data_IF_053511474803
#
_entry.id   IF_053511474803
#
_cell.length_a   1.000
_cell.length_b   1.000
_cell.length_c   1.000
_cell.angle_alpha   90.00
_cell.angle_beta   90.00
_cell.angle_gamma   90.00
#
_symmetry.space_group_name_H-M   'P 1'
#
loop_
_entity.id
_entity.type
_entity.pdbx_description
1 polymer ?
#
# COMPACT_ATOMS: atom_id res chain seq x y z
N UNK A 1 46.46 18.37 38.32
CA UNK A 1 47.49 17.74 38.08
C UNK A 1 47.19 17.51 36.73
N UNK A 2 47.89 18.02 35.23
CA UNK A 2 47.75 18.40 33.78
C UNK A 2 46.97 17.50 32.97
N UNK A 3 46.25 18.17 32.29
CA UNK A 3 46.41 19.18 31.03
C UNK A 3 46.72 18.39 30.10
N UNK A 4 46.27 18.09 28.93
CA UNK A 4 46.88 18.17 28.10
C UNK A 4 45.69 17.74 26.17
N UNK A 5 45.28 19.03 25.30
CA UNK A 5 45.06 19.48 24.20
C UNK A 5 45.98 18.32 23.04
N UNK A 6 44.72 18.03 21.76
CA UNK A 6 45.16 17.82 20.41
C UNK A 6 44.18 17.60 19.90
N UNK A 7 43.73 18.02 19.17
CA UNK A 7 43.84 18.37 17.54
C UNK A 7 43.45 17.03 16.45
N UNK A 8 42.09 17.69 16.00
CA UNK A 8 41.91 17.94 14.19
C UNK A 8 42.94 16.83 13.05
N UNK A 9 42.14 15.98 11.80
CA UNK A 9 42.57 15.61 11.33
C UNK A 9 42.73 14.57 10.53
N UNK A 10 41.03 14.32 10.04
CA UNK A 10 40.89 13.01 9.14
C UNK A 10 39.60 14.01 8.24
N UNK A 11 39.77 14.92 7.35
CA UNK A 11 39.00 15.33 6.84
C UNK A 11 39.93 15.46 5.46
N UNK A 12 40.57 15.14 4.80
CA UNK A 12 41.44 15.46 3.51
C UNK A 12 42.50 14.60 3.31
N UNK A 13 41.91 12.99 3.04
CA UNK A 13 42.33 12.35 2.34
C UNK A 13 41.36 11.31 1.12
N UNK A 14 40.44 11.29 0.11
CA UNK A 14 39.85 11.16 -0.49
C UNK A 14 40.03 11.89 -2.41
N UNK A 15 39.68 13.00 -1.95
CA UNK A 15 39.41 14.45 -3.03
C UNK A 15 41.05 14.59 -4.06
N UNK A 16 41.82 13.66 -4.02
CA UNK A 16 43.10 13.49 -4.84
C UNK A 16 42.91 12.52 -5.34
N UNK A 17 41.91 12.44 -6.77
CA UNK A 17 42.45 10.84 -7.63
C UNK A 17 41.39 11.50 -9.15
N UNK A 18 41.79 13.23 -9.49
CA UNK A 18 41.31 13.60 -10.50
C UNK A 18 42.29 14.07 -11.14
N UNK A 19 42.38 13.71 -12.52
CA UNK A 19 43.37 14.83 -13.67
C UNK A 19 44.28 14.11 -13.81
N UNK A 20 44.78 13.73 -15.00
CA UNK A 20 45.22 13.85 -16.77
C UNK A 20 44.51 13.37 -17.67
N UNK A 21 43.95 14.03 -18.36
CA UNK A 21 43.72 15.18 -18.91
C UNK A 21 44.43 14.89 -20.60
N UNK A 22 44.42 14.54 -22.07
CA UNK A 22 44.32 15.40 -23.10
C UNK A 22 43.65 15.09 -24.17
N UNK A 23 42.99 15.74 -24.79
CA UNK A 23 42.25 15.43 -26.16
C UNK A 23 43.20 15.15 -27.29
N UNK A 24 41.72 15.33 -28.54
CA UNK A 24 42.07 14.95 -30.03
C UNK A 24 42.03 14.25 -30.62
N UNK A 25 41.40 13.73 -32.08
CA UNK A 25 40.94 14.56 -32.94
C UNK A 25 40.45 13.87 -34.32
N UNK A 26 39.46 13.53 -35.22
CA UNK A 26 38.90 13.68 -36.33
C UNK A 26 39.32 12.51 -37.52
N UNK A 27 38.05 12.17 -37.75
CA UNK A 27 37.96 11.42 -39.42
C UNK A 27 39.00 10.24 -40.31
N UNK A 28 37.35 9.43 -40.43
CA UNK A 28 37.55 8.97 -42.02
C UNK A 28 36.11 8.29 -42.23
N UNK A 29 35.36 9.12 -42.73
CA UNK A 29 35.03 8.36 -44.44
C UNK A 29 34.72 6.83 -44.71
N UNK A 30 34.53 6.39 -45.34
CA UNK A 30 33.17 6.34 -46.17
C UNK A 30 33.30 5.33 -47.33
N UNK A 31 31.94 4.90 -47.74
CA UNK A 31 31.75 4.19 -49.07
C UNK A 31 31.53 2.57 -48.51
N UNK A 32 30.92 1.87 -49.23
CA UNK A 32 29.84 1.90 -50.48
C UNK A 32 28.64 0.85 -50.37
N UNK A 33 27.63 1.41 -50.67
CA UNK A 33 26.55 0.95 -51.45
C UNK A 33 27.38 0.45 -53.39
N UNK A 34 26.18 -0.44 -53.44
CA UNK A 34 25.12 0.05 -54.12
C UNK A 34 24.13 -1.12 -54.43
N UNK A 35 22.62 -0.47 -54.23
CA UNK A 35 21.34 -1.68 -54.63
C UNK A 35 21.67 -2.06 -55.96
N UNK A 36 20.83 -3.27 -56.57
CA UNK A 36 19.99 -3.81 -57.77
C UNK A 36 19.11 -4.42 -57.08
N UNK A 37 17.78 -4.06 -57.95
CA UNK A 37 17.08 -4.96 -58.71
C UNK A 37 16.90 -4.51 -59.95
N UNK A 38 16.72 -5.10 -60.97
CA UNK A 38 15.45 -5.89 -60.62
C UNK A 38 15.39 -7.35 -61.72
N UNK A 39 14.02 -7.84 -61.75
CA UNK A 39 14.03 -8.89 -62.20
C UNK A 39 12.85 -9.68 -62.15
N UNK A 40 11.60 -8.43 -63.01
CA UNK A 40 10.58 -8.94 -63.47
C UNK A 40 10.20 -10.13 -64.34
N UNK A 41 9.34 -11.56 -64.13
CA UNK A 41 9.00 -12.19 -65.05
C UNK A 41 7.44 -12.13 -64.13
N UNK A 42 6.48 -11.65 -65.32
CA UNK A 42 5.24 -12.19 -65.10
C UNK A 42 5.33 -13.65 -66.04
N UNK A 43 4.17 -14.45 -65.74
CA UNK A 43 3.13 -15.45 -66.15
C UNK A 43 2.17 -15.68 -65.68
N UNK A 44 0.69 -15.48 -66.04
CA UNK A 44 -0.51 -16.04 -66.40
C UNK A 44 -0.20 -17.76 -66.09
N UNK A 45 -1.30 -18.13 -65.52
CA UNK A 45 -3.23 -17.75 -66.02
C UNK A 45 -3.91 -18.93 -64.73
N UNK A 46 -5.14 -18.46 -65.43
CA UNK A 46 -6.58 -19.97 -64.98
C UNK A 46 -7.07 -19.45 -63.41
N UNK A 47 -8.24 -18.98 -63.46
CA UNK A 47 -9.46 -19.26 -62.34
C UNK A 47 -9.81 -20.50 -62.67
N UNK A 48 -10.39 -21.30 -61.83
CA UNK A 48 -10.97 -22.22 -61.68
C UNK A 48 -10.83 -22.64 -60.35
N UNK A 49 -12.20 -21.87 -59.95
CA UNK A 49 -13.07 -22.89 -57.96
C UNK A 49 -13.70 -23.52 -58.73
N UNK A 50 -13.22 -24.81 -57.41
CA UNK A 50 -14.42 -25.60 -57.27
C UNK A 50 -14.75 -25.40 -55.12
N UNK A 51 -15.84 -25.08 -55.35
CA UNK A 51 -16.59 -24.99 -53.75
C UNK A 51 -16.20 -26.13 -53.12
N UNK A 52 -15.59 -26.41 -52.24
CA UNK A 52 -15.76 -27.42 -51.15
C UNK A 52 -15.64 -26.62 -49.67
N UNK A 53 -17.35 -26.65 -48.89
CA UNK A 53 -17.24 -26.60 -47.72
C UNK A 53 -16.32 -27.18 -46.90
N UNK A 54 -15.77 -26.59 -46.03
CA UNK A 54 -14.68 -27.14 -45.22
C UNK A 54 -15.09 -26.51 -43.62
N UNK A 55 -15.39 -26.76 -42.66
CA UNK A 55 -15.88 -26.16 -41.29
C UNK A 55 -14.52 -25.34 -40.95
N UNK A 56 -14.92 -24.10 -40.76
CA UNK A 56 -13.87 -23.21 -40.23
C UNK A 56 -14.05 -23.24 -38.85
N UNK A 57 -12.82 -23.91 -38.50
CA UNK A 57 -12.33 -23.41 -36.86
C UNK A 57 -12.23 -22.15 -36.87
N UNK A 58 -12.22 -21.23 -35.69
CA UNK A 58 -11.60 -19.85 -35.71
C UNK A 58 -10.42 -20.09 -35.72
N UNK A 59 -9.73 -19.48 -36.41
CA UNK A 59 -7.92 -18.93 -36.16
C UNK A 59 -7.55 -17.69 -35.86
N UNK A 60 -7.36 -18.60 -34.67
CA UNK A 60 -6.33 -17.30 -33.26
C UNK A 60 -5.80 -16.90 -34.75
N UNK A 61 -5.98 -15.84 -35.14
CA UNK A 61 -4.98 -15.01 -35.51
C UNK A 61 -4.27 -14.20 -34.63
N UNK A 62 -3.05 -14.30 -34.31
CA UNK A 62 -2.00 -13.72 -33.28
C UNK A 62 -1.66 -13.02 -33.92
N UNK A 63 -1.97 -11.41 -33.17
CA UNK A 63 -0.82 -10.41 -33.59
C UNK A 63 0.28 -10.23 -32.79
N UNK A 64 1.11 -10.72 -33.45
CA UNK A 64 2.79 -11.26 -32.61
C UNK A 64 3.43 -10.01 -32.24
N UNK A 65 2.82 -8.84 -31.54
CA UNK A 65 3.58 -7.96 -30.93
C UNK A 65 4.60 -9.26 -30.15
N UNK A 66 6.12 -8.88 -30.30
CA UNK A 66 7.08 -9.86 -29.68
C UNK A 66 6.88 -9.37 -28.04
N UNK A 67 6.60 -10.58 -27.02
CA UNK A 67 5.99 -10.78 -25.54
C UNK A 67 7.82 -10.87 -25.01
N UNK A 68 7.66 -9.57 -24.28
CA UNK A 68 9.50 -9.79 -23.94
C UNK A 68 9.06 -9.46 -21.80
N UNK A 69 9.76 -10.34 -21.05
CA UNK A 69 9.83 -10.36 -19.63
C UNK A 69 10.72 -9.17 -19.21
N UNK A 70 10.07 -8.69 -18.39
CA UNK A 70 10.79 -7.36 -17.43
C UNK A 70 11.05 -7.73 -16.14
N UNK A 71 11.76 -7.10 -15.34
CA UNK A 71 12.25 -7.19 -14.01
C UNK A 71 10.88 -6.59 -13.05
N UNK A 72 10.39 -7.19 -12.41
CA UNK A 72 8.86 -6.93 -11.73
C UNK A 72 9.38 -5.57 -10.69
N UNK A 73 10.25 -5.61 -10.25
CA UNK A 73 11.18 -3.94 -9.27
C UNK A 73 10.91 -2.69 -10.62
N UNK A 74 11.23 -3.01 -11.75
CA UNK A 74 10.81 -2.19 -12.96
C UNK A 74 9.38 -1.68 -13.34
N UNK A 75 8.38 -2.25 -12.91
CA UNK A 75 6.99 -2.46 -13.38
C UNK A 75 6.51 -1.14 -12.67
N UNK A 76 5.71 -0.43 -12.97
CA UNK A 76 4.88 0.86 -12.46
C UNK A 76 3.46 0.90 -12.84
N UNK A 77 3.23 1.67 -11.79
CA UNK A 77 1.33 1.80 -12.34
C UNK A 77 1.65 2.47 -13.66
N UNK A 78 0.32 2.11 -14.22
CA UNK A 78 -0.03 2.39 -15.79
C UNK A 78 0.85 1.92 -17.17
N UNK A 79 1.34 0.97 -16.63
CA UNK A 79 2.17 -0.30 -17.60
C UNK A 79 1.38 -1.22 -17.65
N UNK A 80 1.03 -1.57 -18.59
CA UNK A 80 0.72 -3.22 -18.99
C UNK A 80 1.57 -4.38 -18.97
N UNK A 81 0.67 -5.17 -18.60
CA UNK A 81 1.33 -6.61 -18.03
C UNK A 81 0.28 -7.71 -18.62
N UNK A 82 0.80 -9.01 -19.37
CA UNK A 82 -0.27 -9.91 -19.95
C UNK A 82 -0.94 -10.36 -18.36
N UNK A 83 -2.32 -10.65 -18.57
CA UNK A 83 -2.57 -11.06 -17.75
C UNK A 83 -4.31 -11.89 -18.55
N UNK A 84 -4.31 -12.91 -18.20
CA UNK A 84 -5.63 -13.79 -18.44
C UNK A 84 -5.96 -14.84 -17.20
N UNK A 85 -7.24 -14.67 -16.46
CA UNK A 85 -7.65 -15.22 -15.82
C UNK A 85 -8.37 -16.65 -15.88
N UNK A 86 -7.84 -17.66 -16.03
CA UNK A 86 -9.00 -18.87 -16.26
C UNK A 86 -9.85 -19.00 -15.55
N UNK A 87 -10.33 -18.15 -14.32
CA UNK A 87 -11.44 -18.36 -13.73
C UNK A 87 -12.82 -16.99 -13.94
N UNK A 88 -12.00 -16.13 -15.03
CA UNK A 88 -13.23 -15.46 -15.67
C UNK A 88 -13.86 -15.79 -17.11
N UNK A 89 -15.14 -15.83 -16.90
CA UNK A 89 -15.23 -16.02 -18.36
C UNK A 89 -15.02 -15.06 -19.32
N UNK A 90 -15.51 -15.38 -20.76
CA UNK A 90 -15.02 -14.33 -21.92
C UNK A 90 -16.51 -13.18 -21.59
N UNK A 91 -17.65 -13.94 -21.63
CA UNK A 91 -18.87 -13.10 -20.88
C UNK A 91 -18.80 -11.80 -19.98
N UNK A 92 -18.16 -11.90 -19.09
CA UNK A 92 -18.12 -11.31 -17.78
C UNK A 92 -16.64 -10.27 -18.34
N UNK A 93 -15.37 -10.88 -18.98
CA UNK A 93 -14.46 -9.85 -19.80
C UNK A 93 -14.84 -9.01 -20.85
N UNK A 94 -15.88 -9.29 -21.68
CA UNK A 94 -16.68 -8.38 -22.64
C UNK A 94 -17.27 -7.53 -21.91
N UNK A 95 -17.76 -7.23 -20.44
CA UNK A 95 -18.61 -6.47 -19.67
C UNK A 95 -17.60 -5.22 -18.97
N UNK A 96 -15.82 -5.70 -19.36
CA UNK A 96 -14.89 -4.69 -18.40
C UNK A 96 -14.81 -3.24 -19.18
N UNK A 97 -15.19 -2.39 -18.61
CA UNK A 97 -14.54 -1.08 -19.62
C UNK A 97 -13.26 -0.42 -18.71
N UNK A 98 -12.16 -0.20 -19.36
CA UNK A 98 -11.35 0.47 -18.85
C UNK A 98 -11.97 2.15 -18.10
N UNK A 99 -11.45 2.11 -16.88
CA UNK A 99 -11.91 3.78 -16.30
C UNK A 99 -11.70 4.93 -16.98
N UNK A 100 -11.82 5.66 -16.80
CA UNK A 100 -11.19 7.42 -17.42
C UNK A 100 -10.13 7.72 -16.09
N UNK A 101 -8.89 6.87 -16.89
CA UNK A 101 -7.60 6.83 -15.95
C UNK A 101 -6.90 8.27 -15.62
N UNK A 102 -7.54 9.09 -16.66
CA UNK A 102 -7.04 10.59 -16.71
C UNK A 102 -7.80 11.25 -15.33
N UNK A 103 -9.13 10.55 -14.72
CA UNK A 103 -9.54 10.66 -13.18
C UNK A 103 -8.75 10.03 -12.26
N UNK A 104 -8.02 9.25 -12.35
CA UNK A 104 -7.58 8.85 -11.45
C UNK A 104 -6.18 9.85 -10.93
N UNK A 105 -5.65 9.42 -9.30
CA UNK A 105 -4.79 9.73 -9.04
C UNK A 105 -3.38 8.62 -8.74
N UNK A 106 -1.60 8.96 -8.88
CA UNK A 106 -1.31 8.44 -8.69
C UNK A 106 -0.83 8.38 -7.40
N UNK A 107 -0.95 7.83 -6.42
CA UNK A 107 -1.01 7.54 -4.81
C UNK A 107 0.49 7.01 -4.71
N UNK A 108 1.36 7.58 -3.95
CA UNK A 108 2.47 6.94 -3.24
C UNK A 108 1.80 6.74 -1.75
N UNK A 109 2.64 5.62 -1.04
CA UNK A 109 1.81 5.34 0.28
C UNK A 109 2.63 4.50 1.07
N UNK A 110 2.45 4.66 2.61
CA UNK A 110 3.23 3.88 3.47
C UNK A 110 2.73 3.47 4.30
N UNK A 111 2.98 2.10 4.89
CA UNK A 111 1.96 1.42 5.41
C UNK A 111 3.55 0.74 6.34
N UNK A 112 3.76 0.71 7.55
CA UNK A 112 4.18 -0.14 9.06
C UNK A 112 3.85 -1.47 8.87
N UNK A 113 4.62 -2.38 8.51
CA UNK A 113 4.42 -3.72 9.05
C UNK A 113 4.66 -4.16 10.31
N UNK A 114 3.40 -5.03 10.27
CA UNK A 114 3.65 -5.61 12.50
C UNK A 114 5.12 -5.70 12.59
N UNK A 115 5.35 -5.74 14.10
CA UNK A 115 6.07 -6.40 14.81
C UNK A 115 7.75 -5.62 14.15
N UNK A 116 7.93 -4.39 12.71
CA UNK A 116 8.92 -3.88 12.77
C UNK A 116 9.71 -2.95 13.85
N UNK A 117 10.90 -2.53 14.02
CA UNK A 117 11.32 -1.72 14.94
C UNK A 117 10.95 0.12 15.12
N UNK A 118 10.40 0.23 15.91
CA UNK A 118 10.03 1.93 15.74
C UNK A 118 11.27 2.90 15.71
N UNK A 119 12.32 2.37 15.80
CA UNK A 119 13.51 3.27 15.19
C UNK A 119 13.63 3.10 13.33
N UNK A 120 13.46 2.06 13.29
CA UNK A 120 14.21 1.47 11.78
C UNK A 120 12.78 0.17 11.44
N UNK A 121 11.35 0.93 11.09
CA UNK A 121 10.21 0.16 10.61
C UNK A 121 10.07 -0.01 9.49
N UNK A 122 10.21 -1.45 9.17
CA UNK A 122 9.81 -2.45 7.84
C UNK A 122 8.66 -1.66 7.35
N UNK A 123 8.65 -0.87 5.79
CA UNK A 123 7.24 -0.59 5.30
C UNK A 123 7.08 -1.46 4.18
N UNK A 124 5.16 -0.94 4.34
CA UNK A 124 5.16 -1.43 2.84
C UNK A 124 4.80 -0.12 1.69
N UNK A 125 5.96 -0.41 0.52
CA UNK A 125 5.15 0.56 -0.10
C UNK A 125 4.45 0.57 -1.26
N UNK A 126 3.66 1.11 -1.51
CA UNK A 126 2.52 1.10 -2.38
C UNK A 126 2.36 2.09 -3.44
N UNK A 127 2.55 1.89 -5.00
CA UNK A 127 2.06 2.97 -5.34
C UNK A 127 0.22 2.47 -5.90
N UNK A 128 -0.74 3.12 -5.82
CA UNK A 128 -1.87 3.13 -6.53
C UNK A 128 -2.33 4.20 -7.48
N UNK A 129 -3.05 3.30 -8.07
CA UNK A 129 -3.87 4.04 -9.08
C UNK A 129 -5.38 3.87 -8.65
N UNK A 130 -6.56 5.28 -8.39
CA UNK A 130 -7.65 5.22 -7.91
C UNK A 130 -8.11 6.44 -7.95
N UNK A 131 -9.90 6.11 -8.28
CA UNK A 131 -10.31 7.29 -8.72
C UNK A 131 -10.78 8.99 -7.60
N UNK A 132 -10.73 9.87 -7.92
CA UNK A 132 -10.89 10.74 -6.86
C UNK A 132 -12.19 10.99 -6.04
N UNK A 133 -12.89 10.21 -6.49
CA UNK A 133 -14.34 10.00 -5.53
C UNK A 133 -13.63 8.29 -4.33
N UNK A 134 -13.02 7.80 -4.94
CA UNK A 134 -11.90 6.78 -3.68
C UNK A 134 -11.32 7.45 -2.88
N UNK A 135 -10.51 8.80 -3.77
CA UNK A 135 -9.61 9.14 -2.18
C UNK A 135 -10.43 10.31 -1.92
N UNK A 136 -11.12 10.91 -1.86
CA UNK A 136 -12.20 11.40 -0.94
C UNK A 136 -12.95 11.03 0.20
N UNK A 137 -13.59 9.79 -0.59
CA UNK A 137 -13.95 8.71 0.76
C UNK A 137 -13.17 8.24 1.90
N UNK A 138 -11.79 8.08 0.90
CA UNK A 138 -10.99 7.43 2.39
C UNK A 138 -9.87 8.22 2.73
N UNK A 139 -9.81 9.49 2.71
CA UNK A 139 -8.86 10.55 3.42
C UNK A 139 -8.76 10.96 4.70
N UNK A 140 -8.02 10.61 5.28
CA UNK A 140 -7.69 11.17 6.63
C UNK A 140 -6.68 11.90 6.42
N UNK A 141 -7.07 13.30 7.50
CA UNK A 141 -6.05 13.98 8.19
C UNK A 141 -5.17 13.48 9.69
N UNK A 142 -3.86 13.84 9.43
CA UNK A 142 -3.32 13.64 10.89
C UNK A 142 -2.84 15.13 10.95
N UNK A 143 -3.54 15.74 12.59
CA UNK A 143 -3.19 16.91 12.98
C UNK A 143 -2.15 16.91 14.55
N UNK A 144 -1.35 18.29 14.18
CA UNK A 144 -0.56 18.27 15.81
C UNK A 144 -0.60 19.67 15.98
N UNK A 145 -0.40 19.52 17.23
CA UNK A 145 -0.84 21.29 17.80
C UNK A 145 0.44 22.14 17.46
N UNK A 146 -0.01 23.47 17.12
CA UNK A 146 1.24 24.15 17.07
C UNK A 146 1.44 24.45 18.01
N UNK A 147 2.97 24.29 18.75
CA UNK A 147 3.35 24.71 20.11
C UNK A 147 2.87 26.66 20.37
N UNK A 148 2.50 26.62 21.23
CA UNK A 148 2.36 27.90 21.75
C UNK A 148 3.43 28.84 21.83
N UNK A 149 2.85 29.97 21.25
CA UNK A 149 4.40 30.60 21.01
C UNK A 149 4.30 31.57 22.00
N UNK A 150 4.87 30.92 22.98
CA UNK A 150 5.05 31.77 24.57
C UNK A 150 6.21 32.96 24.21
N UNK A 151 5.33 34.32 23.81
CA UNK A 151 6.39 35.43 24.60
C UNK A 151 7.62 36.18 23.54
N UNK A 152 7.35 36.61 22.58
CA UNK A 152 8.18 37.43 21.40
C UNK A 152 9.08 38.51 22.62
N UNK A 153 10.17 38.49 22.30
CA UNK A 153 10.97 39.76 22.26
C UNK A 153 11.01 40.31 20.70
N UNK A 154 10.17 41.14 20.65
CA UNK A 154 10.69 42.42 19.60
C UNK A 154 11.93 42.67 19.06
N UNK A 155 12.56 41.60 18.50
CA UNK A 155 13.65 42.34 17.51
C UNK A 155 14.42 42.03 16.02
N UNK A 156 13.42 43.08 15.65
CA UNK A 156 13.85 43.01 13.96
C UNK A 156 15.33 42.62 14.03
N UNK A 157 15.78 41.52 13.87
CA UNK A 157 17.41 42.02 12.72
C UNK A 157 17.18 40.61 11.33
N UNK A 158 17.19 41.45 10.58
CA UNK A 158 17.21 41.74 8.96
C UNK A 158 18.41 40.99 8.72
N UNK A 159 18.34 39.19 8.37
CA UNK A 159 19.60 38.98 7.84
C UNK A 159 19.02 37.37 6.85
N UNK A 160 19.31 37.10 5.55
CA UNK A 160 19.38 36.81 5.10
C UNK A 160 18.59 35.26 4.80
N UNK A 161 18.14 35.28 3.70
CA UNK A 161 17.73 34.37 2.47
C UNK A 161 18.61 33.09 2.78
N UNK A 162 17.64 32.10 2.79
CA UNK A 162 18.00 30.60 2.13
C UNK A 162 16.66 30.12 1.68
N UNK A 163 16.54 30.10 0.61
CA UNK A 163 14.94 29.25 -0.10
C UNK A 163 15.23 27.74 0.05
N UNK A 164 14.96 27.11 1.01
CA UNK A 164 14.65 25.82 0.87
C UNK A 164 12.94 26.46 0.25
N UNK A 165 12.90 26.04 -1.14
CA UNK A 165 11.50 26.08 -1.68
C UNK A 165 10.20 24.84 -0.85
N UNK A 166 9.50 25.23 -0.72
CA UNK A 166 8.23 24.09 -0.41
C UNK A 166 8.06 24.05 -1.59
N UNK A 167 7.92 22.37 -1.49
CA UNK A 167 7.71 21.49 -2.94
C UNK A 167 6.71 22.34 -3.42
N UNK A 168 6.67 22.67 -5.00
CA UNK A 168 5.87 23.22 -5.61
C UNK A 168 4.71 22.29 -5.84
N UNK A 169 3.27 22.48 -5.31
CA UNK A 169 2.34 22.03 -6.10
C UNK A 169 1.92 22.24 -7.13
N UNK A 170 2.59 22.48 -8.59
CA UNK A 170 1.61 22.59 -9.70
C UNK A 170 0.49 21.47 -9.72
N UNK A 171 0.04 21.55 -9.15
CA UNK A 171 -1.62 20.47 -8.88
C UNK A 171 -2.41 21.25 -9.51
N UNK A 172 -3.20 21.08 -10.83
CA UNK A 172 -4.62 22.09 -10.74
C UNK A 172 -5.80 22.27 -10.43
N UNK A 173 -5.60 23.61 -9.80
CA UNK A 173 -6.13 23.89 -8.59
C UNK A 173 -7.52 24.03 -8.25
N UNK A 174 -8.50 23.10 -9.44
CA UNK A 174 -9.56 22.89 -9.72
C UNK A 174 -10.35 21.62 -9.34
N UNK A 175 -9.21 20.08 -9.47
CA UNK A 175 -9.91 18.58 -8.72
C UNK A 175 -10.39 18.92 -7.42
N UNK A 176 -11.42 18.53 -7.00
CA UNK A 176 -12.56 18.84 -5.68
C UNK A 176 -11.36 18.29 -4.19
N UNK A 177 -10.77 17.55 -4.25
CA UNK A 177 -10.30 16.76 -3.61
C UNK A 177 -8.60 17.24 -2.90
N UNK A 178 -7.89 18.40 -3.82
CA UNK A 178 -7.40 19.89 -3.48
C UNK A 178 -8.55 21.04 -2.43
N UNK A 179 -9.30 21.50 -2.64
CA UNK A 179 -9.74 22.09 -2.39
C UNK A 179 -10.29 21.73 -1.10
N UNK A 180 -11.10 20.39 -1.02
CA UNK A 180 -11.07 19.81 0.26
C UNK A 180 -9.72 19.94 1.35
N UNK A 181 -9.13 19.43 0.82
CA UNK A 181 -7.17 19.52 1.48
C UNK A 181 -7.35 21.19 2.25
N UNK A 182 -7.04 21.36 1.04
CA UNK A 182 -7.10 22.99 1.33
C UNK A 182 -7.68 23.68 2.43
N UNK A 183 -8.73 23.63 2.30
CA UNK A 183 -10.28 23.94 3.01
C UNK A 183 -10.25 23.24 4.57
N UNK A 184 -9.96 22.02 4.71
CA UNK A 184 -9.69 20.95 5.70
C UNK A 184 -8.48 21.93 6.59
N UNK A 185 -7.54 21.58 6.15
CA UNK A 185 -6.20 22.40 6.82
C UNK A 185 -6.29 23.84 6.98
N UNK A 186 -7.11 24.96 6.37
CA UNK A 186 -7.29 26.07 6.82
C UNK A 186 -8.56 25.89 7.96
N UNK A 187 -9.31 25.23 8.25
CA UNK A 187 -10.20 25.20 9.21
C UNK A 187 -9.12 24.55 10.15
N UNK A 188 -8.37 23.83 10.15
CA UNK A 188 -7.75 23.62 11.49
C UNK A 188 -6.77 24.29 12.18
N UNK A 189 -6.31 25.41 10.80
CA UNK A 189 -5.03 26.42 11.44
C UNK A 189 -6.11 27.24 11.98
N UNK A 190 -7.25 27.32 11.53
CA UNK A 190 -8.10 28.19 12.56
C UNK A 190 -8.61 28.22 13.65
N UNK A 191 -8.19 26.70 14.19
CA UNK A 191 -8.16 25.89 15.50
C UNK A 191 -7.33 25.62 16.17
N UNK A 192 -5.99 26.49 15.54
CA UNK A 192 -4.59 26.46 16.54
C UNK A 192 -4.13 24.94 15.96
N UNK A 193 -4.62 24.08 15.05
CA UNK A 193 -3.82 22.61 14.41
C UNK A 193 -3.49 22.89 13.70
N UNK A 194 -2.23 22.21 13.07
CA UNK A 194 -1.10 22.02 12.10
C UNK A 194 -1.41 20.75 11.58
N UNK A 195 -2.09 20.93 9.93
CA UNK A 195 -1.76 18.93 9.42
C UNK A 195 -0.95 18.88 9.15
N UNK A 196 -0.19 17.79 9.42
CA UNK A 196 1.30 17.21 9.50
C UNK A 196 1.51 16.29 8.47
N UNK A 197 -0.22 16.03 8.33
CA UNK A 197 0.21 14.75 6.86
C UNK A 197 -1.31 14.40 6.62
N UNK A 198 -1.48 13.35 5.17
CA UNK A 198 -2.60 12.76 5.23
C UNK A 198 -2.90 11.29 5.11
N UNK A 199 -3.69 10.59 5.11
CA UNK A 199 -4.07 8.92 5.57
C UNK A 199 -4.78 8.60 4.29
N UNK A 200 -5.05 7.30 3.95
CA UNK A 200 -5.68 6.68 3.40
C UNK A 200 -5.96 5.19 4.65
N UNK A 201 -7.12 4.44 4.50
CA UNK A 201 -7.87 3.44 4.71
C UNK A 201 -7.46 2.50 3.30
N UNK A 202 -6.89 1.85 3.64
CA UNK A 202 -6.45 0.80 2.46
C UNK A 202 -7.26 -0.31 3.02
N UNK A 203 -7.92 -1.51 1.92
CA UNK A 203 -8.57 -2.32 2.36
C UNK A 203 -7.90 -3.65 0.77
N UNK A 204 -6.80 -4.04 0.96
CA UNK A 204 -6.24 -4.57 0.17
C UNK A 204 -5.23 -5.47 1.00
N UNK A 205 -6.57 -6.56 1.71
CA UNK A 205 -5.76 -7.40 3.05
C UNK A 205 -4.68 -8.61 1.88
N UNK A 206 -4.87 -8.75 0.84
CA UNK A 206 -3.79 -9.87 0.15
C UNK A 206 -3.43 -9.39 -0.82
N UNK A 207 -2.45 -8.40 -0.38
CA UNK A 207 -1.34 -7.88 -0.46
C UNK A 207 -0.65 -6.65 0.66
N UNK A 208 -1.35 -7.64 1.78
CA UNK A 208 -0.63 -6.92 2.91
C UNK A 208 -0.93 -5.67 2.84
N UNK A 209 -1.66 -5.33 2.51
CA UNK A 209 -2.11 -3.66 2.80
C UNK A 209 -3.62 -3.32 2.83
N UNK A 210 -3.85 -3.43 4.29
CA UNK A 210 -4.70 -3.09 4.77
C UNK A 210 -4.87 -2.16 5.99
N UNK A 211 -5.84 -1.46 6.39
CA UNK A 211 -6.05 -0.15 7.51
C UNK A 211 -5.23 1.06 7.37
N UNK A 212 -4.90 1.87 8.11
CA UNK A 212 -4.39 2.93 7.70
C UNK A 212 -2.84 3.01 6.98
N UNK A 213 -2.65 3.57 5.52
CA UNK A 213 -1.85 3.92 5.39
C UNK A 213 -1.12 4.95 5.12
N UNK A 214 -0.12 6.03 5.08
CA UNK A 214 0.15 7.11 4.94
C UNK A 214 0.59 7.71 3.83
N UNK A 215 -0.39 8.92 3.51
CA UNK A 215 0.41 9.45 1.87
C UNK A 215 1.17 9.89 2.04
N UNK A 216 2.28 9.65 1.07
CA UNK A 216 4.22 10.46 1.24
C UNK A 216 3.89 10.74 -0.11
N UNK A 217 2.56 11.19 -1.70
CA UNK A 217 2.91 11.23 -2.62
C UNK A 217 1.51 11.85 -3.31
N UNK A 218 0.97 12.72 -3.62
CA UNK A 218 -0.62 13.10 -4.53
C UNK A 218 -0.43 13.49 -5.98
N UNK A 219 0.13 12.72 -7.39
CA UNK A 219 0.30 13.19 -8.74
C UNK A 219 -0.96 12.60 -9.16
N UNK A 220 -1.02 13.70 -10.15
CA UNK A 220 -1.93 13.00 -11.15
C UNK A 220 -1.37 12.00 -12.03
N UNK A 221 -2.74 10.95 -12.54
CA UNK A 221 -2.20 9.72 -13.34
C UNK A 221 -1.66 9.87 -14.51
N UNK A 222 -0.32 9.06 -14.29
CA UNK A 222 0.15 8.28 -15.21
C UNK A 222 -0.20 8.26 -16.83
N UNK A 223 0.82 8.31 -17.97
CA UNK A 223 -0.28 8.17 -18.67
C UNK A 223 0.01 6.87 -19.14
N UNK A 224 -1.50 6.32 -19.51
CA UNK A 224 -1.15 4.81 -19.68
C UNK A 224 -0.54 4.56 -20.57
N UNK A 225 0.51 3.38 -20.51
CA UNK A 225 1.11 2.86 -22.03
C UNK A 225 0.08 2.44 -23.02
N UNK A 226 0.20 2.63 -23.90
CA UNK A 226 -0.33 2.04 -25.07
C UNK A 226 -0.06 0.13 -25.27
N UNK A 227 -0.25 -0.52 -25.69
CA UNK A 227 -0.09 -2.20 -25.73
C UNK A 227 -0.80 -3.39 -25.51
N UNK A 228 -0.96 -4.26 -25.51
CA UNK A 228 -1.88 -5.72 -25.02
C UNK A 228 -1.68 -6.03 -23.93
N UNK A 229 -2.48 -6.59 -23.36
CA UNK A 229 -2.60 -6.57 -22.18
C UNK A 229 -3.61 -5.71 -20.73
N UNK A 230 -3.35 -6.20 -19.89
CA UNK A 230 -4.16 -5.41 -18.43
C UNK A 230 -3.38 -4.41 -18.15
N UNK A 231 -3.99 -3.32 -17.39
CA UNK A 231 -3.18 -1.71 -16.62
C UNK A 231 -2.83 -2.27 -15.50
N UNK A 232 -1.48 -2.22 -14.99
CA UNK A 232 -1.15 -2.32 -13.82
C UNK A 232 -2.01 -0.74 -12.64
N UNK A 233 -2.75 -0.88 -11.83
CA UNK A 233 -3.09 -0.37 -11.12
C UNK A 233 -2.66 0.02 -9.45
N UNK A 234 -1.66 -0.85 -9.21
CA UNK A 234 -1.20 -0.80 -7.82
C UNK A 234 0.78 -1.73 -8.01
N UNK A 235 1.18 -1.13 -7.55
CA UNK A 235 2.35 -2.01 -7.16
C UNK A 235 2.87 -1.87 -5.64
N UNK A 236 3.02 -3.34 -4.93
CA UNK A 236 3.41 -3.31 -3.48
C UNK A 236 5.04 -3.99 -3.37
N UNK A 237 5.72 -3.01 -2.63
CA UNK A 237 7.03 -3.72 -2.24
C UNK A 237 7.28 -3.65 -0.87
N UNK A 238 7.80 -4.76 -0.09
CA UNK A 238 8.04 -4.94 1.33
C UNK A 238 9.20 -5.90 1.53
N UNK A 239 9.77 -5.56 2.62
CA UNK A 239 10.19 -6.80 3.39
C UNK A 239 10.30 -8.25 3.42
N UNK A 240 10.43 -9.52 3.20
CA UNK A 240 9.78 -10.60 2.97
C UNK A 240 8.93 -10.94 5.02
N UNK A 241 7.53 -11.01 4.40
CA UNK A 241 7.28 -11.35 6.00
C UNK A 241 7.08 -12.93 6.19
N UNK A 242 7.15 -14.02 5.06
CA UNK A 242 7.03 -14.97 5.18
C UNK A 242 8.18 -15.86 4.44
N UNK A 243 8.53 -17.24 4.47
CA UNK A 243 9.69 -17.85 3.79
C UNK A 243 9.57 -17.55 2.26
N UNK A 244 10.59 -16.99 1.65
CA UNK A 244 10.95 -16.84 0.44
C UNK A 244 11.51 -18.49 -0.20
N UNK A 245 11.00 -18.70 -1.39
CA UNK A 245 11.19 -19.84 -2.09
C UNK A 245 12.13 -19.64 -3.19
N UNK A 246 12.81 -20.43 -4.07
CA UNK A 246 13.29 -20.85 -5.14
C UNK A 246 12.64 -22.18 -6.17
N UNK A 247 11.92 -21.38 -6.91
CA UNK A 247 11.03 -22.73 -7.24
C UNK A 247 11.11 -22.74 -8.68
N UNK A 248 12.20 -23.88 -9.35
CA UNK A 248 12.38 -24.52 -10.32
C UNK A 248 11.20 -24.85 -11.23
N UNK A 249 10.41 -24.13 -12.72
CA UNK A 249 9.96 -25.00 -13.34
C UNK A 249 10.38 -25.97 -14.33
N UNK A 250 10.24 -27.36 -15.00
CA UNK A 250 10.69 -27.48 -15.96
C UNK A 250 11.05 -26.33 -17.36
N UNK A 251 12.32 -26.53 -18.02
CA UNK A 251 12.34 -25.79 -19.09
C UNK A 251 12.79 -24.20 -18.25
N UNK A 252 12.66 -23.94 -17.56
CA UNK A 252 12.62 -22.54 -17.00
C UNK A 252 14.76 -22.43 -16.65
N UNK A 253 15.23 -21.81 -16.81
CA UNK A 253 16.65 -21.92 -16.89
C UNK A 253 17.12 -21.14 -15.50
N UNK A 254 16.23 -20.19 -15.15
CA UNK A 254 16.36 -19.51 -13.80
C UNK A 254 15.51 -19.69 -12.28
N UNK A 255 15.59 -20.12 -11.70
CA UNK A 255 14.36 -20.42 -10.58
C UNK A 255 13.44 -19.10 -10.12
N UNK A 256 12.35 -19.29 -10.20
CA UNK A 256 11.64 -17.54 -9.69
C UNK A 256 11.67 -18.01 -8.25
N UNK A 257 12.00 -16.40 -7.30
CA UNK A 257 11.83 -16.20 -6.33
C UNK A 257 10.47 -15.92 -5.50
N UNK A 258 9.75 -16.45 -4.97
CA UNK A 258 8.18 -16.15 -4.52
C UNK A 258 7.93 -16.33 -3.25
N UNK A 259 7.24 -15.70 -2.66
CA UNK A 259 7.11 -16.24 -1.38
C UNK A 259 5.72 -17.63 -1.15
N UNK A 260 6.09 -18.35 -0.10
CA UNK A 260 5.55 -19.54 -0.28
C UNK A 260 4.13 -19.59 0.02
N UNK A 261 3.48 -18.71 0.40
CA UNK A 261 2.02 -17.99 0.45
C UNK A 261 1.21 -18.08 -1.25
N UNK A 262 2.49 -17.41 -1.93
CA UNK A 262 2.26 -16.74 -3.22
C UNK A 262 1.40 -17.73 -3.82
N UNK A 263 0.48 -17.53 -4.53
CA UNK A 263 -0.60 -18.11 -5.75
C UNK A 263 0.25 -18.56 -6.84
N UNK A 264 -0.43 -19.93 -7.16
CA UNK A 264 -0.18 -19.88 -8.75
C UNK A 264 -1.47 -21.05 -9.46
N UNK A 265 -1.53 -21.24 -10.07
CA UNK A 265 -2.49 -22.18 -11.23
C UNK A 265 -2.19 -23.51 -11.31
N UNK A 266 -2.66 -23.80 -10.44
CA UNK A 266 -2.91 -25.54 -10.23
C UNK A 266 -3.46 -26.06 -11.34
N UNK A 267 -2.43 -26.92 -12.00
CA UNK A 267 -3.54 -27.77 -13.01
C UNK A 267 -4.33 -29.00 -12.97
N UNK A 268 -4.04 -29.76 -11.93
CA UNK A 268 -4.47 -30.64 -11.04
C UNK A 268 -5.84 -30.28 -10.68
N UNK A 269 -5.59 -29.30 -10.03
CA UNK A 269 -6.86 -28.86 -8.44
C UNK A 269 -7.83 -28.13 -9.48
N UNK A 270 -7.48 -27.28 -10.78
CA UNK A 270 -8.40 -26.31 -11.06
C UNK A 270 -8.55 -25.22 -10.25
N UNK A 271 -7.62 -24.67 -9.45
CA UNK A 271 -7.63 -23.74 -8.97
C UNK A 271 -6.29 -22.70 -8.66
N UNK A 272 -6.26 -21.77 -7.91
CA UNK A 272 -5.17 -21.23 -7.52
C UNK A 272 -4.84 -21.89 -5.86
N UNK A 273 -3.40 -21.87 -5.85
CA UNK A 273 -3.03 -22.87 -4.72
C UNK A 273 -1.63 -22.31 -4.38
N UNK A 274 -1.07 -21.97 -3.15
CA UNK A 274 0.23 -21.26 -2.39
C UNK A 274 1.04 -22.03 -3.30
N UNK A 275 2.09 -22.00 -3.64
CA UNK A 275 3.04 -22.29 -3.95
C UNK A 275 3.91 -23.57 -3.21
N UNK A 276 3.78 -22.92 -2.12
CA UNK A 276 4.95 -23.52 -0.76
C UNK A 276 3.88 -24.48 -0.19
N UNK A 277 2.52 -25.10 -0.59
CA UNK A 277 1.67 -26.67 -0.63
C UNK A 277 1.57 -27.22 -1.88
N UNK A 278 1.72 -26.64 -2.86
CA UNK A 278 1.69 -27.84 -4.02
C UNK A 278 3.15 -28.86 -3.84
N UNK A 279 2.24 -29.89 -4.60
CA UNK A 279 3.32 -30.75 -4.77
C UNK A 279 4.56 -30.55 -5.59
N UNK A 280 5.94 -31.28 -5.75
CA UNK A 280 6.47 -31.63 -6.41
C UNK A 280 6.18 -32.35 -7.05
N UNK A 281 6.28 -32.07 -8.69
CA UNK A 281 5.72 -32.75 -9.53
C UNK A 281 4.40 -32.59 -10.33
N UNK A 282 3.84 -31.54 -9.55
CA UNK A 282 2.46 -30.76 -9.76
C UNK A 282 2.75 -29.38 -11.23
N UNK A 283 1.67 -29.65 -11.23
CA UNK A 283 2.05 -28.87 -12.86
C UNK A 283 0.93 -27.66 -12.54
N UNK A 284 1.56 -26.31 -13.26
CA UNK A 284 1.20 -25.39 -13.64
C UNK A 284 1.12 -24.83 -15.33
N UNK A 285 0.43 -23.80 -15.80
CA UNK A 285 -0.02 -23.06 -16.98
C UNK A 285 1.22 -22.12 -17.44
N UNK A 286 1.57 -21.99 -18.16
CA UNK A 286 2.31 -21.08 -19.29
C UNK A 286 1.02 -20.12 -19.94
N UNK A 287 1.84 -19.09 -20.15
CA UNK A 287 1.14 -18.21 -21.05
C UNK A 287 1.34 -18.64 -23.12
N UNK A 288 1.91 -19.65 -23.06
CA UNK A 288 2.16 -19.99 -24.09
C UNK A 288 0.75 -21.30 -24.22
N UNK A 289 0.26 -21.47 -23.19
CA UNK A 289 -0.81 -22.71 -22.59
C UNK A 289 -0.15 -24.12 -22.69
N UNK A 290 1.00 -24.06 -22.70
CA UNK A 290 1.73 -25.34 -22.20
C UNK A 290 1.95 -25.41 -20.61
N UNK A 291 1.77 -26.91 -20.10
CA UNK A 291 1.92 -27.50 -19.33
C UNK A 291 3.11 -27.47 -18.67
N UNK A 292 3.79 -27.01 -17.30
CA UNK A 292 5.18 -27.08 -16.85
C UNK A 292 5.22 -28.20 -15.28
N UNK A 293 5.65 -28.89 -15.43
CA UNK A 293 6.03 -29.51 -14.09
C UNK A 293 6.90 -28.54 -12.75
N UNK A 294 6.49 -28.47 -11.57
CA UNK A 294 7.32 -28.00 -11.18
C UNK A 294 8.38 -29.32 -10.26
N UNK A 295 9.87 -28.55 -10.69
CA UNK A 295 10.78 -30.19 -10.26
C UNK A 295 11.37 -29.36 -8.49
N UNK A 296 11.70 -28.00 -8.10
CA UNK A 296 12.00 -28.31 -6.86
C UNK A 296 11.45 -26.91 -5.91
N UNK A 297 11.40 -27.12 -5.03
CA UNK A 297 11.37 -25.98 -4.04
C UNK A 297 12.40 -25.85 -2.86
N UNK A 298 13.38 -24.77 -3.11
CA UNK A 298 14.32 -24.77 -2.29
C UNK A 298 14.24 -23.54 -1.44
N UNK A 299 14.54 -23.01 -0.33
CA UNK A 299 14.42 -22.11 0.38
C UNK A 299 15.44 -21.12 0.04
N UNK A 300 15.17 -19.66 -0.05
CA UNK A 300 15.87 -18.84 -0.73
C UNK A 300 16.71 -18.13 0.21
N UNK A 301 18.10 -18.33 0.22
CA UNK A 301 18.82 -17.10 1.28
C UNK A 301 18.72 -15.50 1.76
N UNK A 302 18.71 -14.96 2.21
CA UNK A 302 18.69 -13.27 2.66
C UNK A 302 17.24 -12.66 2.92
N UNK A 303 17.11 -11.90 3.43
CA UNK A 303 15.97 -10.77 3.14
C UNK A 303 16.28 -10.25 1.86
N UNK A 304 15.52 -10.33 1.08
CA UNK A 304 15.13 -10.06 -0.31
C UNK A 304 13.63 -9.32 -0.90
N UNK A 305 13.44 -7.75 -0.89
CA UNK A 305 12.38 -7.52 -1.44
C UNK A 305 11.74 -7.99 -2.39
N UNK A 306 10.58 -8.00 -1.82
CA UNK A 306 9.40 -9.15 -2.63
C UNK A 306 8.64 -8.06 -3.03
N UNK A 307 7.53 -8.22 -4.24
CA UNK A 307 6.81 -7.28 -5.35
C UNK A 307 5.81 -8.04 -5.86
N UNK A 308 4.77 -7.39 -5.72
CA UNK A 308 3.32 -8.16 -5.92
C UNK A 308 2.84 -6.56 -6.91
N UNK A 309 1.77 -6.88 -7.81
CA UNK A 309 1.35 -5.71 -8.42
C UNK A 309 -0.34 -6.15 -8.57
N UNK A 310 -1.30 -4.98 -8.84
CA UNK A 310 -3.01 -5.19 -8.78
C UNK A 310 -2.94 -5.10 -10.26
N UNK A 311 -3.96 -5.64 -11.18
CA UNK A 311 -3.99 -5.73 -12.59
C UNK A 311 -5.11 -5.79 -12.56
N UNK A 312 -5.56 -4.52 -13.34
CA UNK A 312 -7.11 -4.34 -13.94
C UNK A 312 -7.92 -5.36 -14.55
N UNK A 313 -9.06 -5.70 -13.62
CA UNK A 313 -10.12 -6.59 -14.49
C UNK A 313 -9.26 -8.15 -13.83
N UNK A 314 -8.42 -8.36 -13.99
CA UNK A 314 -8.07 -10.20 -14.55
C UNK A 314 -7.22 -10.39 -12.89
N UNK A 315 -6.63 -9.49 -12.41
CA UNK A 315 -6.10 -9.88 -11.12
C UNK A 315 -5.30 -11.16 -11.31
N UNK A 316 -4.82 -11.59 -12.21
CA UNK A 316 -3.36 -12.28 -12.25
C UNK A 316 -2.68 -11.52 -13.46
N UNK A 317 -1.40 -12.37 -13.08
CA UNK A 317 -0.30 -11.59 -14.26
C UNK A 317 1.02 -12.34 -14.39
N UNK A 318 1.43 -12.69 -15.48
CA UNK A 318 2.29 -13.61 -16.01
C UNK A 318 3.91 -13.79 -15.26
N UNK A 319 4.80 -14.61 -14.68
CA UNK A 319 6.17 -14.35 -14.51
C UNK A 319 6.84 -15.82 -14.80
N UNK A 320 8.17 -14.87 -14.96
CA UNK A 320 9.01 -15.69 -15.62
C UNK A 320 9.28 -15.70 -16.66
N UNK A 321 10.31 -16.69 -17.45
CA UNK A 321 10.57 -16.48 -18.90
C UNK A 321 9.89 -17.23 -19.63
N UNK A 322 9.02 -18.44 -19.21
CA UNK A 322 8.12 -19.24 -19.56
C UNK A 322 6.69 -18.74 -19.26
N UNK A 323 6.22 -17.26 -18.33
CA UNK A 323 5.29 -16.67 -18.06
C UNK A 323 4.51 -17.79 -17.26
N UNK A 324 4.33 -18.24 -15.95
CA UNK A 324 3.81 -18.83 -15.39
C UNK A 324 2.93 -17.96 -14.77
N UNK A 325 1.40 -18.65 -14.35
CA UNK A 325 -0.05 -17.68 -13.94
C UNK A 325 0.35 -17.07 -12.46
N UNK A 326 0.24 -16.57 -11.84
CA UNK A 326 0.80 -15.66 -10.91
C UNK A 326 -0.75 -14.83 -10.34
N UNK A 327 -1.06 -15.15 -9.52
CA UNK A 327 -2.39 -14.54 -9.11
C UNK A 327 -1.93 -13.01 -8.40
N UNK A 328 -2.53 -12.02 -8.14
CA UNK A 328 -2.58 -10.56 -7.94
C UNK A 328 -3.36 -10.66 -6.35
N UNK A 329 -4.19 -11.98 -6.10
CA UNK A 329 -4.29 -11.30 -4.86
C UNK A 329 -4.21 -12.87 -3.96
N UNK A 330 -3.77 -13.35 -2.67
CA UNK A 330 -3.72 -14.28 -2.10
C UNK A 330 -5.02 -14.51 -1.74
N UNK A 331 -6.24 -15.76 -2.64
CA UNK A 331 -7.13 -15.93 -2.07
C UNK A 331 -7.00 -16.97 -0.34
N UNK A 332 -7.18 -16.18 0.54
CA UNK A 332 -8.11 -16.90 1.46
C UNK A 332 -9.70 -16.93 1.22
N UNK A 333 -10.14 -18.03 0.86
CA UNK A 333 -11.47 -18.26 0.96
C UNK A 333 -12.10 -17.39 2.13
N UNK A 334 -12.56 -15.96 1.57
CA UNK A 334 -13.31 -15.21 2.74
C UNK A 334 -12.19 -14.46 3.24
N UNK A 335 -12.43 -12.92 3.40
CA UNK A 335 -11.57 -12.02 4.05
C UNK A 335 -11.17 -12.86 5.34
N UNK A 336 -9.99 -12.92 5.68
CA UNK A 336 -9.23 -13.04 6.90
C UNK A 336 -10.15 -12.66 8.28
N UNK A 337 -10.64 -13.36 8.57
CA UNK A 337 -11.77 -13.29 9.49
C UNK A 337 -11.15 -11.66 10.74
N UNK A 338 -9.88 -11.70 10.76
CA UNK A 338 -9.53 -10.88 11.28
C UNK A 338 -9.46 -9.47 10.73
N UNK A 339 -9.31 -9.23 9.15
CA UNK A 339 -9.44 -8.53 8.59
C UNK A 339 -10.94 -7.96 8.74
N UNK A 340 -11.96 -8.42 8.76
CA UNK A 340 -13.54 -7.53 9.04
C UNK A 340 -13.73 -7.41 10.12
N UNK A 341 -12.72 -8.32 10.80
CA UNK A 341 -12.94 -7.62 12.57
C UNK A 341 -12.24 -6.53 12.81
N UNK A 342 -11.25 -5.89 12.10
CA UNK A 342 -10.66 -4.53 11.95
C UNK A 342 -11.21 -3.37 11.31
N UNK A 343 -11.99 -4.26 10.62
CA UNK A 343 -12.80 -3.08 9.65
C UNK A 343 -14.29 -2.88 10.68
N UNK A 344 -14.57 -3.76 11.21
CA UNK A 344 -16.13 -3.33 12.20
C UNK A 344 -15.42 -2.58 13.15
N UNK A 345 -13.98 -2.85 13.97
CA UNK A 345 -13.67 -2.59 15.05
C UNK A 345 -13.15 -0.92 14.77
N UNK A 346 -12.57 -0.74 13.07
CA UNK A 346 -12.41 0.99 13.08
C UNK A 346 -14.02 1.91 12.99
N UNK A 347 -14.73 0.97 12.90
CA UNK A 347 -16.40 1.69 12.73
C UNK A 347 -16.72 2.36 13.98
N UNK A 348 -16.10 0.91 15.04
CA UNK A 348 -17.16 1.11 16.39
C UNK A 348 -15.57 2.10 17.01
N UNK A 349 -14.98 2.53 16.29
CA UNK A 349 -13.89 3.48 17.02
C UNK A 349 -14.17 5.05 16.64
N UNK A 350 -14.41 5.05 15.16
CA UNK A 350 -14.84 6.39 15.33
C UNK A 350 -16.39 6.71 15.61
N UNK A 351 -16.96 5.46 15.72
CA UNK A 351 -18.56 6.09 16.36
C UNK A 351 -18.43 6.37 17.68
N UNK A 352 -17.57 5.51 18.43
CA UNK A 352 -17.38 5.80 19.93
C UNK A 352 -16.59 7.35 20.34
N UNK A 353 -15.36 7.77 19.58
CA UNK A 353 -14.73 8.94 19.74
C UNK A 353 -16.14 9.81 19.49
N UNK A 354 -16.77 9.88 18.31
CA UNK A 354 -17.97 11.06 18.23
C UNK A 354 -18.58 11.38 19.47
N UNK A 355 -19.44 9.89 19.79
CA UNK A 355 -19.83 9.80 20.93
C UNK A 355 -19.98 10.23 22.01
N UNK A 356 -17.94 10.34 22.47
CA UNK A 356 -17.76 10.76 23.64
C UNK A 356 -16.75 12.28 23.71
N UNK A 357 -16.77 12.71 22.46
CA UNK A 357 -16.36 13.96 22.07
C UNK A 357 -17.74 15.09 22.41
N UNK A 358 -19.14 14.48 21.74
CA UNK A 358 -20.12 15.21 21.29
C UNK A 358 -21.33 14.77 23.10
N UNK A 359 -21.26 14.17 23.82
CA UNK A 359 -21.53 14.00 25.29
C UNK A 359 -20.69 13.90 25.99
N UNK A 360 -20.99 14.88 26.67
CA UNK A 360 -20.22 15.03 28.18
C UNK A 360 -20.71 13.76 29.53
N UNK A 361 -22.11 13.76 29.94
CA UNK A 361 -22.50 12.83 30.19
C UNK A 361 -21.85 11.68 30.02
N UNK A 362 -22.07 10.99 29.38
CA UNK A 362 -21.27 9.92 28.65
C UNK A 362 -20.07 9.64 29.19
N UNK A 363 -19.23 10.95 28.75
CA UNK A 363 -17.60 10.87 29.13
C UNK A 363 -17.63 10.92 30.25
N UNK A 364 -18.36 11.49 30.97
CA UNK A 364 -18.06 11.81 33.11
C UNK A 364 -18.37 10.76 33.57
N UNK A 365 -19.37 9.52 32.50
CA UNK A 365 -19.53 8.34 33.44
C UNK A 365 -18.58 7.50 32.76
N UNK A 366 -17.90 7.30 32.20
CA UNK A 366 -16.79 6.41 31.50
C UNK A 366 -15.44 6.75 31.96
N UNK A 367 -15.48 7.76 32.85
CA UNK A 367 -14.00 8.54 33.61
C UNK A 367 -14.05 7.90 35.43
N UNK A 368 -13.26 7.13 35.70
CA UNK A 368 -13.24 7.28 37.43
C UNK A 368 -13.48 8.35 38.03
N UNK A 369 -13.26 8.24 39.70
CA UNK A 369 -13.19 9.69 40.08
C UNK A 369 -11.40 9.87 40.30
N UNK A 370 -10.67 9.55 40.27
CA UNK A 370 -9.35 9.83 39.98
C UNK A 370 -8.92 10.39 39.02
N UNK A 371 -9.75 9.53 37.59
CA UNK A 371 -9.35 10.73 36.23
C UNK A 371 -10.53 11.93 36.35
N UNK A 372 -11.86 11.97 37.07
CA UNK A 372 -11.99 13.37 37.15
C UNK A 372 -11.38 14.53 37.70
N UNK A 373 -11.04 14.15 39.10
CA UNK A 373 -10.07 14.81 39.68
C UNK A 373 -9.09 15.59 38.78
N UNK A 374 -8.00 14.94 38.66
CA UNK A 374 -7.33 14.96 37.83
C UNK A 374 -7.58 15.78 36.43
N UNK A 375 -8.34 15.51 35.90
CA UNK A 375 -8.89 16.29 34.70
C UNK A 375 -9.41 17.80 35.32
N UNK A 376 -10.20 18.13 36.28
CA UNK A 376 -10.75 19.22 37.30
C UNK A 376 -9.63 19.94 37.48
N UNK A 377 -8.42 19.63 38.33
CA UNK A 377 -7.11 20.09 38.27
C UNK A 377 -6.68 20.11 37.34
N UNK A 378 -6.21 19.55 36.22
CA UNK A 378 -5.37 20.25 35.09
C UNK A 378 -6.14 19.41 33.51
N UNK A 379 -6.73 20.30 33.05
CA UNK A 379 -8.16 20.14 31.81
C UNK A 379 -7.49 19.28 30.63
N UNK A 380 -6.21 19.96 30.62
CA UNK A 380 -4.92 19.22 28.81
C UNK A 380 -5.10 17.61 29.85
N UNK A 381 -4.99 17.00 30.53
CA UNK A 381 -4.58 15.63 31.45
C UNK A 381 -5.87 14.48 30.79
N UNK A 382 -7.21 15.24 30.13
CA UNK A 382 -8.57 14.53 29.57
C UNK A 382 -7.30 13.68 28.11
N UNK A 383 -6.63 14.28 27.57
CA UNK A 383 -5.78 13.41 26.09
C UNK A 383 -5.24 12.11 27.11
N UNK A 384 -4.83 12.46 27.83
CA UNK A 384 -4.16 11.16 28.41
C UNK A 384 -4.83 10.02 29.23
N UNK A 385 -6.54 10.24 29.46
CA UNK A 385 -7.43 9.19 29.40
C UNK A 385 -8.37 8.90 28.72
N UNK A 386 -8.21 10.05 27.37
CA UNK A 386 -9.45 9.65 26.60
C UNK A 386 -9.20 8.60 25.68
N UNK A 387 -7.88 8.15 25.18
CA UNK A 387 -7.87 7.12 24.66
C UNK A 387 -7.81 5.52 25.37
N UNK A 388 -8.03 5.01 26.59
CA UNK A 388 -8.46 4.32 27.46
C UNK A 388 -10.27 4.12 27.84
N UNK A 389 -10.52 4.99 27.72
CA UNK A 389 -12.50 5.54 27.60
C UNK A 389 -12.85 5.08 26.46
N UNK A 390 -12.18 5.77 25.39
CA UNK A 390 -12.39 4.88 23.91
C UNK A 390 -12.21 3.26 23.93
N UNK A 391 -11.57 2.79 24.25
CA UNK A 391 -11.01 1.64 24.23
C UNK A 391 -11.89 0.40 24.74
N UNK A 392 -12.35 0.94 26.15
CA UNK A 392 -13.01 0.18 26.54
C UNK A 392 -14.59 0.89 26.44
N UNK A 393 -15.04 1.71 25.35
CA UNK A 393 -16.45 1.93 24.79
C UNK A 393 -16.66 1.48 23.95
N UNK A 394 -15.36 1.01 23.16
CA UNK A 394 -15.64 0.00 22.17
C UNK A 394 -15.61 -1.57 22.49
N UNK A 395 -14.86 -2.17 23.38
CA UNK A 395 -15.30 -2.79 24.06
C UNK A 395 -16.41 -3.30 24.62
N UNK A 396 -17.24 -2.68 25.31
CA UNK A 396 -18.64 -2.60 25.41
C UNK A 396 -19.37 -2.77 24.61
N UNK A 397 -19.28 -2.60 23.31
CA UNK A 397 -20.05 -2.31 22.12
C UNK A 397 -19.86 -3.90 21.56
N UNK A 398 -18.95 -3.78 21.11
CA UNK A 398 -18.14 -5.19 20.92
C UNK A 398 -19.03 -6.50 21.56
N UNK A 399 -19.17 -6.34 23.10
CA UNK A 399 -20.17 -7.25 24.14
C UNK A 399 -21.28 -7.27 23.86
N UNK A 400 -22.00 -6.32 23.44
CA UNK A 400 -23.35 -5.85 23.14
C UNK A 400 -23.84 -6.89 21.85
N UNK A 401 -22.79 -6.42 20.80
CA UNK A 401 -22.84 -6.95 19.52
C UNK A 401 -22.89 -8.55 19.52
N UNK A 402 -21.97 -8.89 20.43
CA UNK A 402 -21.62 -10.49 20.57
C UNK A 402 -23.03 -11.18 21.25
N UNK A 403 -23.78 -10.49 22.33
CA UNK A 403 -24.65 -10.71 23.08
C UNK A 403 -25.99 -10.87 22.75
N UNK A 404 -26.42 -9.74 21.55
CA UNK A 404 -27.42 -10.00 20.93
C UNK A 404 -27.18 -10.42 19.67
N UNK A 405 -26.20 -11.05 18.93
CA UNK A 405 -25.98 -11.98 18.07
C UNK A 405 -24.51 -12.92 18.47
N UNK A 406 -24.81 -14.13 18.74
CA UNK A 406 -23.46 -14.97 19.52
C UNK A 406 -22.86 -15.52 18.56
N UNK A 407 -23.35 -15.15 17.04
CA UNK A 407 -22.69 -15.78 15.90
C UNK A 407 -21.75 -14.72 14.93
N UNK A 408 -21.84 -13.49 15.44
CA UNK A 408 -21.11 -12.09 15.12
C UNK A 408 -19.57 -12.56 14.96
N UNK A 409 -19.55 -11.49 14.08
CA UNK A 409 -17.76 -11.56 13.40
C UNK A 409 -17.07 -11.07 14.39
N UNK A 410 -17.44 -10.13 15.76
CA UNK A 410 -16.32 -9.99 16.77
C UNK A 410 -16.51 -11.22 17.92
N UNK A 411 -17.03 -12.32 17.65
CA UNK A 411 -17.32 -12.95 19.09
C UNK A 411 -16.02 -13.93 19.35
N UNK A 412 -14.85 -13.74 18.43
CA UNK A 412 -13.82 -14.23 18.58
C UNK A 412 -12.96 -13.36 19.17
N UNK A 413 -13.52 -12.13 19.81
CA UNK A 413 -12.27 -11.29 19.93
C UNK A 413 -12.59 -11.11 21.42
N UNK A 414 -11.46 -11.36 22.05
CA UNK A 414 -10.78 -11.23 23.82
C UNK A 414 -10.46 -9.50 23.79
N UNK A 415 -11.27 -8.61 24.36
CA UNK A 415 -10.55 -8.02 24.94
C UNK A 415 -9.89 -7.80 26.05
N UNK A 416 -8.64 -7.31 26.11
CA UNK A 416 -7.50 -7.54 27.10
C UNK A 416 -7.64 -6.66 28.30
N UNK A 417 -8.71 -5.61 28.82
CA UNK A 417 -9.08 -5.01 29.44
C UNK A 417 -7.78 -4.41 30.83
N UNK A 418 -6.76 -4.01 29.94
CA UNK A 418 -5.62 -3.68 30.66
C UNK A 418 -5.40 -2.42 29.78
N UNK A 419 -4.82 -1.10 30.43
CA UNK A 419 -4.30 0.06 29.61
C UNK A 419 -2.84 -0.50 29.25
N UNK A 420 -2.20 -1.08 29.80
CA UNK A 420 -0.66 -1.11 29.33
C UNK A 420 -0.75 -2.47 28.42
N UNK A 421 -1.56 -2.87 27.88
CA UNK A 421 -1.48 -4.03 26.96
C UNK A 421 -0.83 -4.14 26.19
N UNK A 422 -0.24 -4.56 25.48
CA UNK A 422 1.05 -4.25 24.24
C UNK A 422 -0.57 -4.37 22.60
N UNK A 423 -1.49 -4.95 23.14
CA UNK A 423 -2.58 -4.67 22.21
C UNK A 423 -4.00 -4.51 23.10
N UNK A 424 -5.27 -4.54 22.27
CA UNK A 424 -6.73 -3.78 22.68
C UNK A 424 -7.35 -5.06 22.99
N UNK A 425 -7.38 -6.06 21.40
CA UNK A 425 -7.77 -7.44 21.27
C UNK A 425 -7.28 -8.74 20.91
N UNK A 426 -7.67 -9.61 21.19
CA UNK A 426 -6.74 -11.35 20.85
C UNK A 426 -8.03 -11.72 19.79
N UNK A 427 -7.79 -12.22 18.90
CA UNK A 427 -8.83 -12.69 17.80
C UNK A 427 -8.04 -14.22 18.39
N UNK A 428 -8.62 -14.92 17.16
CA UNK A 428 -8.07 -16.55 16.97
C UNK A 428 -6.39 -16.55 16.53
N UNK A 429 -6.07 -17.89 17.23
CA UNK A 429 -4.36 -17.61 16.86
C UNK A 429 -3.59 -16.82 17.65
N UNK A 430 -4.24 -15.88 18.66
CA UNK A 430 -3.02 -14.74 18.82
C UNK A 430 -3.14 -13.82 18.17
N UNK A 431 -3.88 -13.45 17.15
CA UNK A 431 -4.07 -12.23 16.34
C UNK A 431 -4.11 -10.47 17.15
N UNK A 432 -3.85 -9.77 17.51
CA UNK A 432 -3.70 -8.60 17.79
C UNK A 432 -3.95 -7.33 17.49
N UNK A 433 -5.23 -6.84 17.84
CA UNK A 433 -5.72 -5.84 17.70
C UNK A 433 -5.42 -4.21 18.34
N UNK A 434 -5.11 -3.91 17.90
CA UNK A 434 -4.76 -2.30 18.90
C UNK A 434 -5.99 -1.12 18.06
N UNK A 435 -6.32 -0.19 19.02
CA UNK A 435 -6.77 0.88 18.55
C UNK A 435 -6.01 1.98 19.17
N UNK A 436 -5.94 2.74 18.57
CA UNK A 436 -4.86 4.16 18.63
C UNK A 436 -5.30 5.26 17.89
N UNK A 437 -4.54 6.70 18.45
CA UNK A 437 -4.85 7.93 17.48
C UNK A 437 -4.16 8.15 16.38
N UNK A 438 -4.80 8.94 15.61
CA UNK A 438 -4.42 8.43 13.97
C UNK A 438 -3.13 9.43 13.44
N UNK A 439 -2.41 9.81 14.61
CA UNK A 439 -0.72 10.02 14.35
C UNK A 439 -0.02 9.46 14.30
N UNK A 440 0.90 10.00 13.43
CA UNK A 440 2.49 9.13 12.59
C UNK A 440 2.66 8.62 13.76
N UNK A 441 3.50 9.15 14.82
CA UNK A 441 3.78 8.50 15.70
C UNK A 441 3.56 7.42 16.11
N UNK A 442 2.06 7.53 16.81
CA UNK A 442 1.38 6.63 17.19
C UNK A 442 1.25 5.54 16.44
N UNK A 443 0.37 5.29 15.41
CA UNK A 443 0.73 4.53 14.37
C UNK A 443 1.96 3.49 14.48
N UNK A 444 3.22 4.46 13.98
CA UNK A 444 4.63 3.66 14.04
C UNK A 444 4.85 3.04 15.27
N UNK A 445 4.83 3.66 16.36
CA UNK A 445 5.10 3.23 17.62
C UNK A 445 3.96 2.04 18.33
N UNK A 446 2.99 1.89 17.83
CA UNK A 446 2.16 0.86 17.96
C UNK A 446 1.78 -0.38 17.37
N UNK A 447 2.09 -0.06 15.50
CA UNK A 447 2.50 -1.06 14.72
C UNK A 447 3.80 -1.99 14.87
N UNK A 448 4.85 -1.74 15.65
CA UNK A 448 5.65 -1.74 16.00
C UNK A 448 5.87 -2.86 16.92
N UNK A 449 4.82 -3.12 18.02
CA UNK A 449 4.44 -3.77 19.24
C UNK A 449 4.65 -5.26 18.73
N UNK A 450 5.37 -6.54 19.23
CA UNK A 450 5.50 -7.38 18.58
C UNK A 450 4.09 -8.48 18.84
N UNK A 451 3.10 -8.07 19.43
CA UNK A 451 1.66 -8.51 19.50
C UNK A 451 0.89 -7.89 19.18
N UNK A 452 1.02 -6.93 18.89
CA UNK A 452 0.10 -6.65 17.73
C UNK A 452 0.33 -6.55 15.90
N UNK A 453 -0.85 -7.23 15.60
CA UNK A 453 -0.69 -7.48 14.04
C UNK A 453 -1.45 -6.73 13.34
N UNK A 454 -2.38 -5.55 14.02
CA UNK A 454 -3.60 -4.54 13.79
C UNK A 454 -3.70 -3.48 14.25
N UNK A 455 -3.58 -2.18 13.76
CA UNK A 455 -3.72 -0.70 13.92
C UNK A 455 -4.92 -0.54 13.46
N UNK A 456 -5.62 -0.22 14.10
CA UNK A 456 -7.25 0.48 14.32
C UNK A 456 -6.38 2.24 14.49
N UNK A 457 -7.21 2.83 13.58
CA UNK A 457 -7.01 4.61 14.04
C UNK A 457 -8.55 5.23 14.60
N UNK A 458 -8.30 6.19 15.27
CA UNK A 458 -9.72 7.31 15.43
C UNK A 458 -9.09 8.48 15.09
N UNK A 459 -9.93 9.55 14.79
CA UNK A 459 -9.71 10.95 14.78
C UNK A 459 -9.08 11.00 15.94
N UNK A 460 -8.41 12.25 15.46
CA UNK A 460 -7.74 13.36 16.95
C UNK A 460 -9.09 13.71 17.72
N UNK A 461 -8.69 14.11 18.94
CA UNK A 461 -9.27 15.21 19.99
C UNK A 461 -9.49 16.10 19.83
N UNK A 462 -10.57 17.06 20.15
CA UNK A 462 -10.39 18.69 20.32
C UNK A 462 -9.45 18.91 21.47
N UNK A 463 -8.29 19.67 20.87
CA UNK A 463 -7.59 20.09 22.15
C UNK A 463 -8.40 20.58 23.40
N UNK A 464 -9.58 21.71 23.19
CA UNK A 464 -9.98 21.87 24.04
C UNK A 464 -11.17 21.27 24.58
N UNK A 465 -11.24 20.19 24.54
CA UNK A 465 -12.29 19.09 24.86
C UNK A 465 -12.30 18.79 26.56
N UNK A 466 -10.98 18.73 27.32
CA UNK A 466 -11.05 18.98 28.55
C UNK A 466 -11.54 20.06 29.51
N UNK A 467 -10.91 21.46 28.59
CA UNK A 467 -11.65 22.48 29.31
C UNK A 467 -13.23 22.49 28.93
N UNK A 468 -13.77 21.97 27.60
CA UNK A 468 -15.46 22.32 27.83
C UNK A 468 -16.17 21.10 28.49
N UNK A 469 -15.10 20.22 29.12
CA UNK A 469 -15.80 18.95 29.57
C UNK A 469 -15.73 19.80 31.19
N UNK A 470 -14.79 20.67 31.75
CA UNK A 470 -14.49 21.41 33.21
C UNK A 470 -15.98 22.47 32.91
N UNK A 471 -15.67 23.00 32.08
CA UNK A 471 -17.01 24.15 31.77
C UNK A 471 -18.24 23.60 32.41
N UNK A 472 -18.83 22.53 31.31
CA UNK A 472 -19.63 21.55 31.67
C UNK A 472 -20.20 21.16 32.81
N UNK A 473 -18.89 20.58 33.47
CA UNK A 473 -19.74 20.11 34.60
C UNK A 473 -19.86 21.05 35.41
N UNK A 474 -19.65 22.31 35.38
CA UNK A 474 -19.73 23.65 36.27
C UNK A 474 -21.25 23.92 36.28
N UNK A 475 -22.07 23.45 35.42
CA UNK A 475 -23.22 23.99 34.73
C UNK A 475 -24.21 22.73 35.91
#
# INVERSE_FOLDING_TARGET
>A
MNAAKKTSGAVALEWLRRAILITGLTIAACLMAPALFPGTTESHSDSAVPLQTTLASPDLSTSTTPVTTRPIDSIRVGDRVLARNPEVGEEERSQWEEPNWNQCFHLTLEMPLPGSNVDEPKLLHIELLRPESWLREQLGYVVDQEPELSTLPTTLSDKSTNPAAPPLIPLAPLRAVYRDIVLTTAVAESEGLEVIGLTVEMDLPEMGAYGTAIITGIQASPAIKPGVGQVVTATFSHPPANQVLNVTFEGEANPLGVTDNHLFWSVEQDKFLPIGEMAIGEHVTTYAGETKRIESKLPRPGPQTVYNLEVYGEHVYFVGQLGVLAHNNYVSEGLPETLAQQRQLSSLSAEARTELVSDFALLRNSLSMNQLDSIIEEPWRMQLFFGTVLEARVANRVRSLVADEPGHLLASLQWTGRTNAPQDFIGRNGFGFDITGNSLSSIRSHAARAQVQAVVTYESIPSNLGYRFVRWLDQ
#
